data_IF_921117184875
#
_entry.id   IF_921117184875
#
_cell.length_a   1.000
_cell.length_b   1.000
_cell.length_c   1.000
_cell.angle_alpha   90.00
_cell.angle_beta   90.00
_cell.angle_gamma   90.00
#
_symmetry.space_group_name_H-M   'P 1'
#
loop_
_entity.id
_entity.type
_entity.pdbx_description
1 polymer ?
#
# COMPACT_ATOMS: atom_id res chain seq x y z
N UNK A 1 -1.54 22.81 -16.12
CA UNK A 1 -3.24 22.14 -16.30
C UNK A 1 -3.77 23.35 -16.68
N UNK A 2 -4.00 23.77 -18.05
CA UNK A 2 -4.71 24.47 -18.80
C UNK A 2 -5.26 24.28 -20.09
N UNK A 3 -6.19 23.99 -20.30
CA UNK A 3 -7.17 23.81 -21.47
C UNK A 3 -8.27 22.67 -21.30
N UNK A 4 -9.09 23.36 -20.35
CA UNK A 4 -10.44 22.65 -20.05
C UNK A 4 -11.54 24.11 -19.21
N UNK A 5 -12.12 24.91 -20.17
CA UNK A 5 -12.90 26.12 -19.11
C UNK A 5 -13.49 26.84 -20.47
N UNK A 6 -14.88 26.43 -20.71
CA UNK A 6 -16.04 27.13 -21.29
C UNK A 6 -16.94 26.46 -22.25
N UNK A 7 -18.01 26.87 -22.35
CA UNK A 7 -19.00 27.61 -21.72
C UNK A 7 -20.54 26.86 -21.81
N UNK A 8 -21.77 27.09 -21.04
CA UNK A 8 -22.43 27.96 -20.01
C UNK A 8 -23.86 27.06 -19.64
N UNK A 9 -24.10 28.12 -18.72
CA UNK A 9 -25.88 27.30 -18.01
C UNK A 9 -25.48 27.59 -16.88
N UNK A 10 -26.17 28.56 -15.88
CA UNK A 10 -26.67 28.79 -14.80
C UNK A 10 -28.05 28.24 -14.48
N UNK A 11 -28.57 27.66 -13.56
CA UNK A 11 -29.57 28.35 -12.50
C UNK A 11 -29.14 29.24 -11.79
N UNK A 12 -30.10 30.13 -10.93
CA UNK A 12 -29.69 31.30 -9.39
C UNK A 12 -30.60 30.89 -8.43
N UNK A 13 -30.70 30.00 -7.71
CA UNK A 13 -31.13 29.85 -6.60
C UNK A 13 -31.10 31.15 -5.22
N UNK A 14 -32.13 31.51 -4.69
CA UNK A 14 -31.46 32.26 -3.30
C UNK A 14 -32.37 31.53 -2.02
N UNK A 15 -31.60 31.80 -1.05
CA UNK A 15 -32.20 31.72 0.48
C UNK A 15 -32.29 30.67 1.25
N UNK A 16 -31.48 31.06 2.50
CA UNK A 16 -31.92 30.39 3.73
C UNK A 16 -31.80 29.08 4.34
N UNK A 17 -31.02 29.77 5.79
CA UNK A 17 -30.61 28.81 6.50
C UNK A 17 -31.93 27.78 6.95
N UNK A 18 -32.36 26.83 7.54
CA UNK A 18 -32.18 26.14 9.16
C UNK A 18 -31.09 25.02 9.29
N UNK A 19 -30.49 25.34 10.55
CA UNK A 19 -29.88 24.80 10.99
C UNK A 19 -31.28 23.59 11.84
N UNK A 20 -31.23 22.51 11.71
CA UNK A 20 -32.10 21.59 12.89
C UNK A 20 -31.09 20.73 13.26
N UNK A 21 -30.91 20.71 15.19
CA UNK A 21 -30.61 19.98 15.84
C UNK A 21 -30.71 18.42 15.66
N UNK A 22 -30.03 17.54 15.78
CA UNK A 22 -29.77 16.57 16.06
C UNK A 22 -29.47 15.46 17.04
N UNK A 23 -30.79 15.73 17.83
CA UNK A 23 -31.17 14.99 19.19
C UNK A 23 -30.51 13.75 19.71
N UNK A 24 -29.78 13.42 20.48
CA UNK A 24 -28.79 11.93 20.67
C UNK A 24 -29.61 11.30 21.78
N UNK A 25 -31.24 10.88 22.02
CA UNK A 25 -31.41 10.01 23.07
C UNK A 25 -32.04 9.12 22.80
N UNK A 26 -32.52 7.95 23.65
CA UNK A 26 -33.62 6.78 23.78
C UNK A 26 -33.89 6.11 22.39
N UNK A 27 -33.10 4.48 22.10
CA UNK A 27 -33.42 3.54 21.91
C UNK A 27 -32.96 2.41 22.63
N UNK A 28 -33.69 2.66 24.20
CA UNK A 28 -33.64 1.39 24.92
C UNK A 28 -34.83 0.74 25.83
N UNK A 29 -35.25 -0.36 25.26
CA UNK A 29 -36.60 -1.13 25.68
C UNK A 29 -37.03 -2.03 24.83
N UNK A 30 -37.57 -3.41 24.97
CA UNK A 30 -37.51 -4.07 23.61
C UNK A 30 -36.61 -4.52 22.92
N UNK A 31 -36.13 -6.02 23.28
CA UNK A 31 -37.27 -6.95 23.75
C UNK A 31 -36.38 -8.22 24.00
N UNK A 32 -35.92 -8.24 25.46
CA UNK A 32 -35.46 -9.49 25.86
C UNK A 32 -37.36 -10.38 26.44
N UNK A 33 -37.27 -11.17 25.38
CA UNK A 33 -38.24 -12.56 25.67
C UNK A 33 -38.57 -13.51 24.24
N UNK A 34 -37.44 -13.97 24.57
CA UNK A 34 -37.44 -15.45 23.50
C UNK A 34 -36.32 -16.70 24.08
N UNK A 35 -35.59 -16.52 25.15
CA UNK A 35 -35.28 -17.61 25.90
C UNK A 35 -36.64 -18.58 26.85
N UNK A 36 -36.83 -19.83 26.44
CA UNK A 36 -37.64 -20.68 26.83
C UNK A 36 -38.43 -21.27 25.75
N UNK A 37 -38.18 -21.38 24.45
CA UNK A 37 -38.68 -22.11 23.05
C UNK A 37 -37.38 -22.51 22.60
N UNK A 38 -36.79 -23.94 22.35
CA UNK A 38 -37.50 -24.78 21.61
C UNK A 38 -36.35 -26.18 21.94
N UNK A 39 -36.32 -26.35 23.15
CA UNK A 39 -35.43 -27.87 23.35
C UNK A 39 -36.10 -29.14 22.63
N UNK A 40 -36.17 -28.97 21.12
CA UNK A 40 -36.58 -29.85 20.45
C UNK A 40 -35.63 -32.15 20.80
N UNK A 41 -36.13 -32.96 21.07
CA UNK A 41 -34.88 -34.20 21.41
C UNK A 41 -34.10 -34.36 19.99
N UNK A 42 -34.25 -34.09 18.74
CA UNK A 42 -33.54 -34.00 17.62
C UNK A 42 -31.97 -33.47 17.54
N UNK A 43 -32.30 -32.59 18.38
CA UNK A 43 -30.54 -31.55 18.71
C UNK A 43 -29.91 -32.33 19.54
N UNK A 44 -30.09 -33.36 20.10
CA UNK A 44 -29.20 -33.89 21.45
C UNK A 44 -28.39 -34.98 20.35
N UNK A 45 -29.08 -35.18 19.53
CA UNK A 45 -28.23 -36.60 18.60
C UNK A 45 -27.07 -36.02 17.53
N UNK A 46 -27.56 -35.08 17.12
CA UNK A 46 -26.16 -34.15 16.28
C UNK A 46 -25.10 -33.60 16.97
N UNK A 47 -25.39 -33.07 18.06
CA UNK A 47 -23.87 -32.90 19.12
C UNK A 47 -22.83 -34.20 19.81
N UNK A 48 -24.13 -35.17 19.82
CA UNK A 48 -23.32 -36.88 20.04
C UNK A 48 -22.44 -37.46 18.37
N UNK A 49 -23.14 -36.82 17.60
CA UNK A 49 -22.06 -37.48 16.06
C UNK A 49 -21.01 -36.86 16.05
N UNK A 50 -20.62 -35.59 16.39
CA UNK A 50 -19.67 -34.55 16.40
C UNK A 50 -18.38 -34.87 17.56
N UNK A 51 -18.74 -35.45 18.31
CA UNK A 51 -17.58 -36.27 19.34
C UNK A 51 -17.13 -37.42 19.13
N UNK A 52 -17.89 -38.28 17.96
CA UNK A 52 -17.46 -39.47 17.62
C UNK A 52 -15.95 -39.19 16.41
N UNK A 53 -15.86 -38.13 15.74
CA UNK A 53 -14.99 -38.26 14.90
C UNK A 53 -13.49 -37.64 15.34
N UNK A 54 -13.08 -37.55 17.01
CA UNK A 54 -12.01 -36.95 17.19
C UNK A 54 -10.77 -38.46 17.47
N UNK A 55 -11.07 -39.15 17.15
CA UNK A 55 -10.23 -41.20 17.38
C UNK A 55 -9.97 -40.93 16.14
N UNK A 56 -9.31 -40.75 15.36
CA UNK A 56 -8.59 -41.31 13.83
C UNK A 56 -6.82 -40.99 15.49
N UNK A 57 -6.39 -42.41 15.73
CA UNK A 57 -5.14 -42.61 16.16
C UNK A 57 -3.78 -41.66 14.45
N UNK A 58 -3.29 -40.80 15.06
CA UNK A 58 -2.71 -40.00 14.28
C UNK A 58 -1.25 -41.08 14.38
N UNK A 59 -0.87 -41.83 13.22
CA UNK A 59 0.77 -42.49 12.41
C UNK A 59 1.48 -41.55 12.97
N UNK A 60 2.23 -41.57 14.25
CA UNK A 60 3.90 -41.21 13.65
C UNK A 60 4.79 -41.90 13.32
N UNK A 61 4.34 -41.64 11.69
CA UNK A 61 5.86 -42.08 11.13
C UNK A 61 6.79 -41.18 11.67
N UNK A 62 8.00 -41.86 12.80
CA UNK A 62 9.26 -41.26 12.82
C UNK A 62 9.84 -41.63 11.99
N UNK A 63 10.50 -40.26 11.04
CA UNK A 63 11.65 -40.28 10.41
C UNK A 63 12.32 -39.63 11.05
N UNK A 64 13.64 -40.11 12.11
CA UNK A 64 14.40 -39.28 12.24
C UNK A 64 15.42 -38.80 10.85
N UNK A 65 14.79 -37.77 10.75
CA UNK A 65 16.05 -37.67 9.01
C UNK A 65 16.87 -35.72 9.81
N UNK A 66 18.42 -36.32 10.46
CA UNK A 66 19.44 -34.91 10.74
C UNK A 66 19.07 -33.80 9.96
N UNK A 67 19.30 -32.90 10.89
CA UNK A 67 19.16 -31.54 10.38
C UNK A 67 20.59 -31.49 9.41
N UNK A 68 20.34 -31.21 8.16
CA UNK A 68 21.43 -30.59 7.03
C UNK A 68 20.52 -29.67 6.21
N UNK A 69 21.63 -28.82 6.21
CA UNK A 69 21.53 -27.79 5.64
C UNK A 69 19.69 -26.53 5.25
N UNK A 70 20.22 -25.36 5.38
CA UNK A 70 19.58 -24.46 4.63
C UNK A 70 19.77 -24.36 3.22
N UNK A 71 18.86 -25.00 2.57
CA UNK A 71 18.75 -24.75 1.63
C UNK A 71 19.05 -23.42 0.47
N UNK A 72 20.41 -23.22 0.20
CA UNK A 72 20.26 -21.89 -0.32
C UNK A 72 19.98 -22.19 -2.03
N UNK A 73 18.84 -22.48 -2.45
CA UNK A 73 18.38 -22.65 -3.49
C UNK A 73 18.83 -21.01 -4.14
N UNK A 74 19.41 -21.35 -5.17
CA UNK A 74 20.33 -20.24 -6.05
C UNK A 74 19.05 -19.33 -6.33
N UNK A 75 19.35 -17.93 -5.77
CA UNK A 75 18.64 -17.39 -5.95
C UNK A 75 18.32 -16.64 -7.12
N UNK A 76 17.18 -16.77 -7.78
CA UNK A 76 16.67 -15.92 -9.17
C UNK A 76 17.15 -14.70 -9.18
N UNK A 77 18.26 -14.46 -10.38
CA UNK A 77 18.18 -12.87 -10.80
C UNK A 77 17.35 -11.78 -10.71
N UNK A 78 15.99 -11.73 -10.22
CA UNK A 78 15.05 -11.36 -9.97
C UNK A 78 15.25 -11.17 -8.38
N UNK A 79 15.42 -12.26 -7.33
CA UNK A 79 15.21 -11.76 -5.94
C UNK A 79 16.44 -11.65 -5.39
N UNK A 80 17.43 -11.61 -6.46
CA UNK A 80 18.87 -10.98 -5.89
C UNK A 80 18.51 -9.30 -6.23
N UNK A 81 17.82 -8.79 -7.17
CA UNK A 81 18.15 -7.30 -7.86
C UNK A 81 16.73 -6.77 -6.79
N UNK A 82 16.00 -8.13 -6.09
CA UNK A 82 14.81 -7.17 -5.15
C UNK A 82 15.72 -7.06 -3.44
N UNK A 83 16.57 -7.80 -3.46
CA UNK A 83 17.30 -7.79 -2.16
C UNK A 83 17.82 -6.61 -2.10
N UNK A 84 18.78 -6.33 -3.53
CA UNK A 84 19.44 -5.02 -3.63
C UNK A 84 18.72 -3.66 -3.74
N UNK A 85 17.75 -3.62 -4.16
CA UNK A 85 16.78 -2.91 -4.05
C UNK A 85 16.46 -2.04 -2.60
N UNK A 86 16.21 -3.31 -1.75
CA UNK A 86 15.73 -2.94 -0.29
C UNK A 86 16.41 -2.55 0.18
N UNK A 87 17.87 -2.87 -0.14
CA UNK A 87 19.33 -2.14 0.42
C UNK A 87 19.77 -0.98 0.12
N UNK A 88 19.26 -0.51 -1.13
CA UNK A 88 19.12 0.78 -2.20
C UNK A 88 18.32 1.62 -1.17
N UNK A 89 16.94 1.10 -0.63
CA UNK A 89 15.80 2.19 -0.16
C UNK A 89 15.77 2.11 1.04
N UNK A 90 16.84 1.39 1.67
CA UNK A 90 17.17 1.12 2.95
C UNK A 90 15.45 0.92 4.25
N UNK A 91 15.05 0.00 3.04
CA UNK A 91 14.10 -1.01 3.87
C UNK A 91 13.96 -2.04 3.74
N UNK A 92 13.51 -3.20 4.29
CA UNK A 92 13.45 -4.41 4.63
C UNK A 92 12.14 -4.31 4.55
N UNK A 93 11.45 -5.14 3.47
CA UNK A 93 9.93 -5.44 3.66
C UNK A 93 9.67 -7.03 4.31
N UNK A 94 8.84 -7.20 5.26
CA UNK A 94 8.65 -8.48 5.70
C UNK A 94 7.34 -9.07 4.98
N UNK A 95 6.80 -8.74 4.17
CA UNK A 95 6.13 -9.32 3.34
C UNK A 95 6.79 -8.94 1.57
N UNK A 96 7.80 -9.95 0.97
CA UNK A 96 8.40 -10.23 -0.08
C UNK A 96 7.35 -9.98 -1.18
N UNK A 97 6.37 -10.77 -1.55
CA UNK A 97 5.15 -10.37 -1.95
C UNK A 97 4.90 -8.78 -2.63
N UNK A 98 5.13 -7.84 -1.52
CA UNK A 98 4.29 -6.54 -1.79
C UNK A 98 5.61 -5.99 -2.75
N UNK A 99 6.55 -6.15 -2.53
CA UNK A 99 8.17 -5.83 -3.40
C UNK A 99 7.67 -6.65 -4.69
N UNK A 100 7.57 -7.76 -4.47
CA UNK A 100 7.45 -8.39 -5.85
C UNK A 100 6.55 -7.97 -7.03
N UNK A 101 5.29 -7.47 -6.18
CA UNK A 101 4.31 -6.88 -6.88
C UNK A 101 4.15 -5.39 -7.22
N UNK A 102 5.14 -4.58 -6.69
CA UNK A 102 5.75 -3.29 -6.44
C UNK A 102 6.38 -2.94 -8.08
N UNK A 103 7.27 -4.11 -8.07
CA UNK A 103 8.16 -4.30 -9.48
C UNK A 103 7.58 -5.39 -10.81
N UNK A 104 6.26 -5.17 -10.93
CA UNK A 104 5.59 -6.03 -11.78
C UNK A 104 4.36 -4.80 -12.38
N UNK A 105 4.64 -4.60 -13.89
CA UNK A 105 3.80 -3.35 -14.55
C UNK A 105 2.44 -4.23 -15.16
N UNK A 106 1.54 -3.49 -14.88
CA UNK A 106 0.79 -4.10 -15.77
C UNK A 106 0.06 -5.19 -17.68
N UNK A 107 1.17 -4.88 -17.99
CA UNK A 107 1.57 -5.69 -19.03
C UNK A 107 2.26 -7.11 -19.61
N UNK A 108 2.96 -7.10 -17.35
CA UNK A 108 3.92 -8.33 -17.31
C UNK A 108 2.53 -9.69 -16.68
N UNK A 109 1.48 -8.70 -15.99
CA UNK A 109 0.24 -9.61 -14.94
C UNK A 109 -0.92 -8.54 -14.67
N UNK A 110 -1.94 -9.50 -14.51
CA UNK A 110 -3.01 -8.56 -13.61
C UNK A 110 -2.74 -8.61 -12.22
N UNK A 111 -2.01 -9.12 -11.56
CA UNK A 111 -1.34 -9.27 -10.37
C UNK A 111 -0.34 -8.13 -10.38
N UNK A 112 -0.18 -6.97 -10.80
CA UNK A 112 0.16 -5.67 -10.86
C UNK A 112 0.04 -4.59 -9.84
N UNK A 113 1.02 -3.21 -10.31
CA UNK A 113 1.84 -2.13 -9.36
C UNK A 113 0.58 -1.29 -9.42
N UNK A 114 -0.32 -1.16 -10.40
CA UNK A 114 -1.53 -0.52 -10.51
C UNK A 114 -2.08 0.73 -9.17
N UNK A 115 -2.58 -0.54 -8.57
CA UNK A 115 -3.46 0.03 -6.98
C UNK A 115 -2.32 0.64 -6.06
N UNK A 116 -0.74 -0.30 -5.52
CA UNK A 116 0.41 0.11 -5.37
C UNK A 116 0.65 1.48 -5.30
N UNK A 117 0.60 1.97 -6.48
CA UNK A 117 1.28 3.09 -7.27
C UNK A 117 0.13 3.93 -7.25
N UNK A 118 -0.67 3.97 -7.25
CA UNK A 118 -2.31 5.08 -6.69
C UNK A 118 -2.03 5.32 -5.02
N UNK A 119 -1.55 4.49 -4.25
CA UNK A 119 -1.60 4.26 -2.75
C UNK A 119 -0.44 5.31 -2.93
N UNK A 120 0.72 4.99 -3.26
CA UNK A 120 2.01 5.80 -3.40
C UNK A 120 2.22 7.04 -3.67
N UNK A 121 1.40 7.44 -4.60
CA UNK A 121 1.02 8.43 -5.26
C UNK A 121 0.53 9.49 -4.07
N UNK A 122 -0.35 8.57 -3.39
CA UNK A 122 -1.02 9.92 -2.17
C UNK A 122 -0.23 9.98 -1.10
N UNK A 123 0.91 8.61 -1.14
CA UNK A 123 2.03 8.92 0.45
C UNK A 123 2.78 9.78 0.20
N UNK A 124 3.20 9.83 -1.43
CA UNK A 124 4.17 11.02 -1.53
C UNK A 124 3.93 11.92 -1.28
N UNK A 125 2.57 12.62 -2.15
CA UNK A 125 1.91 14.10 -1.53
C UNK A 125 1.61 14.24 -0.66
N UNK A 126 0.95 13.14 0.34
CA UNK A 126 0.76 14.08 1.91
C UNK A 126 2.59 14.12 2.48
N UNK A 127 3.35 13.26 2.42
CA UNK A 127 3.85 13.29 3.05
C UNK A 127 4.93 14.59 2.33
N UNK A 128 4.81 14.95 0.97
CA UNK A 128 5.44 16.23 0.78
C UNK A 128 4.56 17.67 1.63
N UNK A 129 2.70 17.56 1.46
CA UNK A 129 2.32 18.35 2.07
C UNK A 129 2.56 19.11 3.38
N UNK A 130 2.83 17.64 4.04
CA UNK A 130 3.06 17.48 5.93
C UNK A 130 4.70 18.13 6.37
N UNK A 131 5.54 18.37 5.11
CA UNK A 131 7.08 18.31 5.15
C UNK A 131 6.98 19.83 4.57
N UNK A 132 5.87 20.82 4.10
CA UNK A 132 6.21 21.95 3.89
C UNK A 132 5.66 22.56 4.42
N UNK A 133 4.32 22.36 5.57
CA UNK A 133 3.00 23.09 6.29
C UNK A 133 3.79 22.58 7.78
N UNK A 134 4.62 21.53 7.82
CA UNK A 134 5.19 21.18 9.12
C UNK A 134 6.72 22.18 9.18
N UNK A 135 7.22 23.10 8.09
CA UNK A 135 8.25 24.00 8.14
C UNK A 135 7.93 25.17 7.59
N UNK A 136 6.63 25.38 7.46
CA UNK A 136 6.04 27.13 7.40
C UNK A 136 4.67 26.32 7.14
N UNK A 137 4.11 27.38 7.88
CA UNK A 137 2.45 26.63 8.41
C UNK A 137 1.65 27.89 7.68
N UNK A 138 2.31 29.39 7.41
CA UNK A 138 1.85 30.52 6.76
C UNK A 138 1.99 29.92 5.37
N UNK A 139 2.51 28.92 4.71
CA UNK A 139 2.80 29.11 3.27
C UNK A 139 1.92 28.95 2.67
N UNK A 140 1.25 30.39 1.34
CA UNK A 140 0.47 30.29 0.78
C UNK A 140 0.01 28.75 0.39
N UNK A 141 -1.36 28.54 -0.24
CA UNK A 141 -1.84 27.38 -0.64
C UNK A 141 -1.47 27.31 -2.12
N UNK A 142 -0.95 28.46 -2.83
CA UNK A 142 -0.42 28.42 -4.36
C UNK A 142 1.21 27.97 -4.21
N UNK A 143 1.90 28.48 -3.15
CA UNK A 143 3.14 27.69 -2.87
C UNK A 143 3.46 26.24 -2.97
N UNK A 144 2.21 25.83 -1.93
CA UNK A 144 2.21 24.58 -1.49
C UNK A 144 1.88 23.75 -2.23
N UNK A 145 0.78 23.94 -3.50
CA UNK A 145 0.24 22.96 -4.15
C UNK A 145 1.14 23.04 -5.77
N UNK A 146 2.14 23.99 -5.80
CA UNK A 146 3.37 24.24 -7.00
C UNK A 146 4.30 23.13 -6.03
N UNK A 147 4.70 22.97 -4.64
CA UNK A 147 5.80 22.13 -4.72
C UNK A 147 5.76 20.83 -4.26
N UNK A 148 4.26 20.49 -3.73
CA UNK A 148 4.02 19.14 -4.13
C UNK A 148 3.68 18.71 -5.69
N UNK A 149 3.32 19.34 -6.27
CA UNK A 149 3.13 18.78 -8.14
C UNK A 149 4.77 18.69 -8.57
N UNK A 150 5.41 19.50 -8.22
CA UNK A 150 6.66 19.30 -8.39
C UNK A 150 7.46 18.24 -8.48
N UNK A 151 7.68 17.65 -7.13
CA UNK A 151 7.94 16.76 -6.19
C UNK A 151 7.20 15.20 -6.90
N UNK A 152 6.24 15.41 -7.38
CA UNK A 152 5.36 14.13 -7.70
C UNK A 152 5.18 14.28 -9.31
N UNK A 153 5.76 15.31 -9.84
CA UNK A 153 5.91 15.19 -11.02
C UNK A 153 6.48 13.65 -11.54
N UNK A 154 5.75 13.12 -12.96
CA UNK A 154 6.50 11.86 -13.38
C UNK A 154 8.12 12.14 -13.83
N UNK A 155 8.16 13.12 -15.15
CA UNK A 155 8.68 13.49 -15.61
C UNK A 155 10.42 14.04 -15.58
N UNK A 156 10.34 14.48 -13.82
CA UNK A 156 11.57 15.17 -14.01
C UNK A 156 11.74 15.16 -12.67
N UNK A 157 11.18 14.31 -11.33
CA UNK A 157 10.99 13.80 -10.13
C UNK A 157 11.24 12.46 -10.05
N UNK A 158 9.86 12.12 -10.06
CA UNK A 158 9.51 10.28 -10.13
C UNK A 158 9.92 9.62 -11.06
N UNK A 159 9.97 9.91 -12.12
CA UNK A 159 11.32 9.08 -12.98
C UNK A 159 12.74 9.04 -13.07
N UNK A 160 13.39 10.88 -12.01
CA UNK A 160 14.24 10.76 -11.89
C UNK A 160 15.23 9.70 -10.87
N UNK A 161 13.99 9.73 -10.15
CA UNK A 161 14.63 8.87 -8.43
C UNK A 161 14.60 7.38 -8.67
N UNK A 162 12.96 7.23 -10.02
CA UNK A 162 13.32 5.59 -10.17
C UNK A 162 14.69 4.99 -11.11
N UNK A 163 14.64 6.21 -11.53
CA UNK A 163 16.37 6.08 -12.82
C UNK A 163 17.74 5.51 -12.06
N UNK A 164 17.76 6.16 -10.45
CA UNK A 164 18.57 6.10 -10.10
C UNK A 164 18.69 5.50 -8.95
N UNK A 165 17.38 4.47 -9.15
CA UNK A 165 17.35 3.28 -8.19
C UNK A 165 17.38 2.16 -8.95
N UNK A 166 17.81 2.06 -10.56
CA UNK A 166 18.22 1.15 -11.50
C UNK A 166 16.41 0.33 -11.82
N UNK A 167 15.39 0.83 -11.49
CA UNK A 167 14.09 0.50 -11.20
C UNK A 167 13.73 0.22 -13.12
N UNK A 168 13.89 1.03 -13.75
CA UNK A 168 14.15 0.12 -15.23
C UNK A 168 14.52 -1.34 -15.82
N UNK A 169 15.64 -1.73 -15.03
CA UNK A 169 16.34 -3.14 -14.58
C UNK A 169 15.75 -4.19 -14.20
N UNK A 170 14.92 -3.68 -13.20
CA UNK A 170 13.97 -4.64 -12.38
C UNK A 170 12.82 -4.44 -12.46
N UNK A 171 12.14 -3.53 -12.66
CA UNK A 171 10.56 -4.05 -13.14
C UNK A 171 10.51 -5.03 -14.25
N UNK A 172 9.02 -5.61 -13.82
CA UNK A 172 8.70 -6.70 -15.03
C UNK A 172 7.79 -6.08 -15.79
N UNK A 173 8.06 -6.39 -17.35
CA UNK A 173 7.43 -5.96 -18.35
C UNK A 173 7.15 -6.71 -19.26
N UNK A 174 5.91 -6.71 -20.18
CA UNK A 174 6.03 -7.96 -21.68
C UNK A 174 7.11 -7.41 -22.64
N UNK A 175 7.36 -8.16 -23.32
CA UNK A 175 8.36 -7.78 -24.33
C UNK A 175 7.77 -6.63 -25.58
N UNK A 176 6.84 -6.33 -25.43
CA UNK A 176 5.79 -4.98 -25.95
C UNK A 176 6.18 -3.84 -25.40
N UNK A 177 6.73 -3.63 -24.45
CA UNK A 177 6.80 -2.92 -22.96
C UNK A 177 8.38 -2.15 -22.80
N UNK A 178 8.32 -0.56 -22.90
CA UNK A 178 9.77 -0.48 -22.74
C UNK A 178 9.82 -0.18 -21.35
N UNK A 179 10.46 -0.59 -20.67
CA UNK A 179 10.60 -0.13 -19.05
C UNK A 179 11.15 0.72 -19.04
N UNK A 180 12.22 1.01 -19.79
CA UNK A 180 12.54 2.98 -19.30
C UNK A 180 11.41 3.99 -19.96
N UNK A 181 10.43 3.62 -19.36
CA UNK A 181 9.39 4.88 -20.08
C UNK A 181 9.05 5.26 -19.03
N UNK A 182 8.75 7.10 -18.51
CA UNK A 182 8.78 7.63 -17.91
C UNK A 182 7.54 7.65 -16.92
N UNK A 183 6.11 6.88 -17.64
CA UNK A 183 5.54 5.98 -17.01
C UNK A 183 5.29 4.62 -16.15
N UNK A 184 6.39 3.86 -16.82
CA UNK A 184 6.72 2.26 -15.95
C UNK A 184 7.74 2.46 -15.05
N UNK A 185 8.65 3.62 -15.33
CA UNK A 185 9.74 3.63 -14.56
C UNK A 185 9.08 4.70 -13.09
N UNK A 186 8.40 5.67 -13.19
CA UNK A 186 7.62 6.30 -11.90
C UNK A 186 6.14 5.52 -11.09
N UNK A 187 5.74 4.42 -12.02
CA UNK A 187 4.44 3.86 -11.73
C UNK A 187 5.29 2.79 -11.16
N UNK A 188 6.54 2.44 -10.86
CA UNK A 188 7.19 0.95 -10.07
C UNK A 188 7.50 1.79 -8.81
N UNK A 189 8.48 2.98 -9.33
CA UNK A 189 8.70 3.97 -7.89
C UNK A 189 7.78 4.25 -6.93
N UNK A 190 6.23 5.19 -7.60
CA UNK A 190 5.52 5.00 -6.21
C UNK A 190 4.89 4.06 -6.05
N UNK A 191 4.55 2.57 -6.49
CA UNK A 191 4.45 1.70 -6.13
C UNK A 191 5.65 0.69 -5.07
N UNK A 192 6.57 1.05 -5.06
CA UNK A 192 7.27 0.74 -3.82
C UNK A 192 6.75 1.56 -2.40
N UNK A 193 6.32 2.72 -2.08
CA UNK A 193 6.11 3.61 -1.10
C UNK A 193 4.68 2.91 -0.97
N UNK A 194 3.87 2.97 -1.33
CA UNK A 194 2.46 2.15 -1.80
C UNK A 194 2.45 0.84 -0.97
N UNK A 195 3.90 -0.13 -1.28
CA UNK A 195 3.89 -1.33 -0.65
C UNK A 195 4.38 -1.14 0.45
N UNK A 196 5.54 -0.04 0.87
CA UNK A 196 5.96 -0.33 2.50
C UNK A 196 4.54 0.83 3.27
N UNK A 197 3.87 1.19 2.47
CA UNK A 197 3.26 2.00 3.44
C UNK A 197 1.91 0.75 4.02
N UNK A 198 1.22 -0.25 3.25
CA UNK A 198 0.97 -1.63 3.55
C UNK A 198 1.91 -2.45 4.36
N UNK A 199 2.91 -2.75 4.18
CA UNK A 199 3.44 -3.69 5.05
C UNK A 199 4.06 -3.03 6.36
N UNK A 200 4.60 -1.57 6.65
CA UNK A 200 4.48 -1.11 7.66
C UNK A 200 2.96 -0.86 8.35
N UNK A 201 2.15 -0.74 7.72
CA UNK A 201 0.85 -0.39 8.08
C UNK A 201 0.61 1.43 8.72
N UNK A 202 1.42 2.20 7.69
CA UNK A 202 1.83 3.80 8.19
C UNK A 202 1.97 4.45 6.65
N UNK A 203 1.35 5.47 6.47
CA UNK A 203 1.92 6.59 5.75
C UNK A 203 2.98 7.31 5.86
N UNK A 204 2.79 7.22 7.26
CA UNK A 204 4.14 8.42 7.52
C UNK A 204 5.19 7.65 7.57
N UNK A 205 5.28 6.39 8.14
CA UNK A 205 6.83 5.87 7.99
C UNK A 205 7.59 5.73 6.44
N UNK A 206 5.98 5.48 5.53
CA UNK A 206 6.63 5.15 4.05
C UNK A 206 7.27 6.78 3.45
N UNK A 207 6.54 7.83 4.06
CA UNK A 207 6.96 8.78 3.22
C UNK A 207 8.03 9.44 4.13
N UNK A 208 8.61 9.33 4.88
CA UNK A 208 10.03 9.24 6.10
C UNK A 208 10.92 8.37 4.56
N UNK A 209 10.51 6.82 4.15
CA UNK A 209 11.20 6.25 3.91
C UNK A 209 11.56 6.77 2.31
N UNK A 210 10.52 7.53 1.72
CA UNK A 210 10.49 8.34 0.34
C UNK A 210 11.71 9.49 0.54
N UNK A 211 11.37 10.19 1.69
CA UNK A 211 12.48 11.16 1.63
C UNK A 211 14.29 11.11 1.67
N UNK A 212 14.16 9.78 2.37
CA UNK A 212 15.66 9.37 2.20
C UNK A 212 15.94 8.71 0.82
N UNK A 213 15.47 8.75 0.18
CA UNK A 213 15.61 8.12 -1.41
C UNK A 213 15.42 9.51 -2.04
N UNK A 214 14.55 9.94 -1.78
CA UNK A 214 14.39 11.29 -3.32
C UNK A 214 15.31 12.66 -2.67
N UNK A 215 15.95 12.66 -1.35
CA UNK A 215 17.46 13.35 -1.46
C UNK A 215 18.59 12.99 -1.97
N UNK A 216 18.73 11.30 -2.66
CA UNK A 216 20.06 10.87 -2.42
C UNK A 216 20.81 10.32 -1.65
N UNK A 217 20.35 10.28 -0.42
CA UNK A 217 21.08 10.55 1.18
C UNK A 217 21.35 9.02 1.99
N UNK A 218 20.36 7.95 0.30
CA UNK A 218 20.64 6.40 0.63
C UNK A 218 22.14 6.22 0.62
N UNK A 219 22.86 6.17 1.70
CA UNK A 219 24.50 6.31 1.79
C UNK A 219 25.07 7.39 2.61
N UNK A 220 24.08 7.94 3.05
CA UNK A 220 24.56 9.32 4.15
C UNK A 220 24.49 9.42 5.58
N UNK A 221 25.49 8.77 6.32
CA UNK A 221 25.26 8.91 7.84
C UNK A 221 24.47 10.66 8.26
N UNK A 222 23.19 9.83 9.30
CA UNK A 222 22.63 11.40 9.79
C UNK A 222 23.55 11.73 10.72
N UNK A 223 24.47 12.82 10.16
CA UNK A 223 25.15 13.72 11.53
C UNK A 223 24.12 14.18 12.12
N UNK A 224 23.81 14.26 13.43
CA UNK A 224 23.23 14.91 14.33
C UNK A 224 23.63 15.82 14.76
#
# INVERSE_FOLDING_TARGET
FSHFLRREGRPRFHRSLRLSSVNCQSITSKQTNNLNKMYSPSFVFVVLAILSFTIVPYFQCHAENEVNELSFEPSSPFSIALEALQKQIGYTFQSNVLLRRAMTHASFSEENNRGLGVLGASVIETSAALRFLGKDIEMSVKNLNQRISEISKVESSCMMDGMRLGLQKVVRVSSKTNSSTPAVVCGAFRAIFGAIAIDVGKSDDAGNIFWGVHRGDAGGVLVL
#
